data_IF_435036443506
#
_entry.id   IF_435036443506
#
_cell.length_a   1.000
_cell.length_b   1.000
_cell.length_c   1.000
_cell.angle_alpha   90.00
_cell.angle_beta   90.00
_cell.angle_gamma   90.00
#
_symmetry.space_group_name_H-M   'P 1'
#
loop_
_entity.id
_entity.type
_entity.pdbx_description
1 polymer ?
#
# COMPACT_ATOMS: atom_id res chain seq x y z
N UNK A 1 -7.43 9.48 -14.19
CA UNK A 1 -6.97 8.06 -13.33
C UNK A 1 -6.81 8.78 -11.74
N UNK A 2 -6.69 7.66 -11.16
CA UNK A 2 -6.82 8.12 -9.68
C UNK A 2 -5.42 9.23 -9.42
N UNK A 3 -4.62 8.95 -9.87
CA UNK A 3 -3.72 10.40 -9.39
C UNK A 3 -4.03 12.09 -9.71
N UNK A 4 -5.00 11.99 -10.92
CA UNK A 4 -5.75 12.94 -11.03
C UNK A 4 -6.63 13.47 -9.86
N UNK A 5 -7.35 12.42 -9.48
CA UNK A 5 -7.75 12.38 -8.10
C UNK A 5 -7.31 13.45 -6.59
N UNK A 6 -6.35 12.40 -6.49
CA UNK A 6 -5.14 13.00 -5.85
C UNK A 6 -5.34 14.06 -5.70
N UNK A 7 -4.29 14.53 -7.03
CA UNK A 7 -3.78 15.93 -7.34
C UNK A 7 -5.05 16.71 -6.98
N UNK A 8 -6.18 16.60 -7.49
CA UNK A 8 -7.36 17.76 -7.02
C UNK A 8 -7.38 17.49 -5.56
N UNK A 9 -7.45 16.51 -4.68
CA UNK A 9 -8.02 16.45 -3.43
C UNK A 9 -6.76 17.40 -2.45
N UNK A 10 -5.62 17.49 -2.92
CA UNK A 10 -4.37 18.18 -2.28
C UNK A 10 -4.40 19.62 -2.74
N UNK A 11 -4.92 20.13 -3.75
CA UNK A 11 -5.23 21.45 -4.45
C UNK A 11 -6.57 21.89 -3.46
N UNK A 12 -7.46 21.22 -3.18
CA UNK A 12 -8.55 21.21 -2.85
C UNK A 12 -8.59 21.31 -0.86
N UNK A 13 -7.94 21.14 -0.66
CA UNK A 13 -7.27 20.76 0.87
C UNK A 13 -8.47 19.38 1.65
N UNK A 14 -8.87 18.79 0.77
CA UNK A 14 -9.36 17.53 0.96
C UNK A 14 -9.17 16.53 1.90
N UNK A 15 -9.42 15.80 2.38
CA UNK A 15 -9.33 14.85 3.48
C UNK A 15 -9.90 13.57 2.72
N UNK A 16 -8.90 12.38 2.68
CA UNK A 16 -9.21 11.21 2.38
C UNK A 16 -8.38 10.08 2.72
N UNK A 17 -9.09 9.01 1.97
CA UNK A 17 -8.00 7.69 2.07
C UNK A 17 -7.79 6.73 0.66
N UNK A 18 -7.49 6.57 0.16
CA UNK A 18 -6.85 5.63 -0.82
C UNK A 18 -6.22 4.31 -0.59
N UNK A 19 -6.97 3.71 -1.17
CA UNK A 19 -6.29 2.02 -1.09
C UNK A 19 -6.31 1.64 -2.03
N UNK A 20 -5.08 0.86 -2.69
CA UNK A 20 -4.30 0.77 -3.78
C UNK A 20 -3.65 -0.37 -3.85
N UNK A 21 -3.06 -1.06 -4.97
CA UNK A 21 -2.32 -1.76 -5.18
C UNK A 21 -0.98 -1.93 -5.75
N UNK A 22 -1.70 0.04 -6.65
CA UNK A 22 -0.36 0.66 -7.85
C UNK A 22 0.97 1.29 -7.13
N UNK A 23 1.91 0.85 -7.39
CA UNK A 23 3.15 1.40 -6.45
C UNK A 23 3.12 2.84 -7.01
N UNK A 24 2.99 3.22 -8.20
CA UNK A 24 3.10 4.06 -8.94
C UNK A 24 2.41 5.76 -8.06
N UNK A 25 1.07 5.44 -7.54
CA UNK A 25 0.66 6.35 -6.48
C UNK A 25 1.10 6.18 -5.10
N UNK A 26 1.67 4.83 -4.75
CA UNK A 26 2.17 5.04 -3.60
C UNK A 26 3.99 6.01 -3.77
N UNK A 27 5.06 6.27 -4.60
CA UNK A 27 5.54 7.31 -5.15
C UNK A 27 4.75 8.70 -5.13
N UNK A 28 3.96 8.81 -5.79
CA UNK A 28 3.53 10.48 -5.76
C UNK A 28 2.89 10.87 -4.46
N UNK A 29 3.26 10.20 -2.87
CA UNK A 29 3.27 11.13 -2.40
C UNK A 29 4.61 11.58 -1.68
N UNK A 30 5.83 11.38 -2.29
CA UNK A 30 7.34 11.86 -1.68
C UNK A 30 7.19 13.29 -2.53
N UNK A 31 6.29 13.76 -3.66
CA UNK A 31 5.65 15.15 -4.20
C UNK A 31 5.29 15.92 -3.36
N UNK A 32 4.54 15.19 -2.10
CA UNK A 32 3.57 16.36 -1.28
C UNK A 32 4.26 15.95 0.28
N UNK A 33 5.23 16.34 0.48
CA UNK A 33 5.55 16.15 1.95
C UNK A 33 4.58 17.07 2.69
N UNK A 34 4.08 15.88 3.74
CA UNK A 34 3.43 16.72 5.14
C UNK A 34 1.80 16.79 4.39
N UNK A 35 1.32 16.41 3.32
CA UNK A 35 0.09 16.57 2.70
C UNK A 35 -0.05 15.15 2.56
N UNK A 36 0.57 14.33 1.99
CA UNK A 36 0.44 12.88 1.87
C UNK A 36 1.10 12.13 2.53
N UNK A 37 0.52 11.07 2.77
CA UNK A 37 1.46 9.92 3.87
C UNK A 37 1.00 8.29 3.21
N UNK A 38 2.21 7.57 2.89
CA UNK A 38 1.59 6.34 2.43
C UNK A 38 1.12 5.47 3.93
N UNK A 39 0.53 4.66 3.80
CA UNK A 39 0.09 3.66 5.10
C UNK A 39 0.07 2.12 3.80
N UNK A 40 0.75 0.96 4.91
CA UNK A 40 -0.05 -0.12 5.20
C UNK A 40 -0.28 -1.02 6.15
N UNK A 41 -0.25 -2.46 5.23
CA UNK A 41 -0.69 -2.85 5.83
C UNK A 41 0.20 -4.24 5.99
N UNK A 42 1.00 -4.64 6.96
CA UNK A 42 2.20 -5.66 6.45
C UNK A 42 1.45 -7.25 6.55
N UNK A 43 2.05 -8.11 5.76
CA UNK A 43 1.64 -9.56 5.93
C UNK A 43 3.14 -9.68 6.47
N UNK A 44 3.26 -10.65 7.13
CA UNK A 44 4.12 -11.93 7.85
C UNK A 44 3.84 -13.17 7.99
N UNK A 45 5.04 -14.27 7.55
CA UNK A 45 4.91 -15.02 6.69
C UNK A 45 5.63 -16.51 8.35
N UNK A 46 4.54 -16.80 8.83
CA UNK A 46 4.66 -17.39 10.09
C UNK A 46 4.28 -18.80 9.91
N UNK A 47 5.55 -20.31 10.23
CA UNK A 47 5.21 -21.55 10.20
C UNK A 47 4.28 -21.72 8.49
N UNK A 48 4.96 -21.45 7.75
CA UNK A 48 4.44 -21.70 6.03
C UNK A 48 2.81 -20.87 6.41
N UNK A 49 2.87 -19.92 6.93
CA UNK A 49 1.07 -19.34 7.15
C UNK A 49 1.39 -18.19 7.13
N UNK A 50 0.21 -17.13 6.31
CA UNK A 50 0.45 -15.78 5.85
C UNK A 50 -0.34 -15.35 7.16
N UNK A 51 0.12 -14.49 8.30
CA UNK A 51 -0.21 -13.78 9.26
C UNK A 51 -0.28 -12.31 9.30
N UNK A 52 -1.40 -11.95 9.40
CA UNK A 52 -2.17 -10.55 9.03
C UNK A 52 -2.19 -10.34 10.46
N UNK A 53 -1.80 -9.13 10.55
CA UNK A 53 -1.71 -8.43 12.02
C UNK A 53 -2.85 -7.10 12.27
N UNK A 54 -3.40 -7.06 10.93
CA UNK A 54 -4.15 -5.66 10.52
C UNK A 54 -3.43 -4.30 11.38
N UNK A 55 -2.66 -4.30 11.64
CA UNK A 55 -2.38 -3.20 12.03
C UNK A 55 -1.75 -2.35 11.16
N UNK A 56 -2.09 -0.84 10.96
CA UNK A 56 -1.54 0.02 10.35
C UNK A 56 -0.18 0.81 10.37
N UNK A 57 0.69 0.83 9.42
CA UNK A 57 1.83 0.77 9.79
C UNK A 57 2.49 2.45 9.01
N UNK A 58 3.76 2.27 8.71
CA UNK A 58 4.08 4.33 8.06
C UNK A 58 4.65 3.24 6.76
N UNK A 59 4.87 3.97 5.73
CA UNK A 59 5.16 3.56 4.23
C UNK A 59 4.18 2.28 3.19
N UNK A 60 5.03 1.83 2.29
CA UNK A 60 4.50 0.80 1.21
C UNK A 60 4.65 -0.77 2.29
N UNK A 61 3.97 -1.64 1.98
CA UNK A 61 4.08 -3.01 1.92
C UNK A 61 5.08 -3.54 1.58
N UNK A 62 6.22 -3.80 2.27
CA UNK A 62 7.59 -4.67 1.68
C UNK A 62 7.22 -6.23 1.09
N UNK A 63 6.39 -6.98 2.28
CA UNK A 63 6.41 -8.38 1.33
C UNK A 63 5.46 -8.69 0.97
N UNK A 64 5.91 -9.45 -0.38
CA UNK A 64 5.41 -10.03 -1.21
C UNK A 64 4.60 -11.19 -0.93
N UNK A 65 3.52 -10.84 -0.32
CA UNK A 65 2.29 -12.28 0.18
C UNK A 65 2.01 -13.24 -1.22
N UNK A 66 2.33 -12.37 -2.45
CA UNK A 66 1.46 -13.30 -3.97
C UNK A 66 2.65 -13.97 -3.91
N UNK A 67 3.79 -13.80 -4.21
CA UNK A 67 5.08 -14.75 -4.58
C UNK A 67 5.05 -15.98 -3.77
N UNK A 68 4.72 -15.53 -1.80
CA UNK A 68 4.56 -16.57 -1.35
C UNK A 68 3.59 -17.75 -1.17
N UNK A 69 2.06 -17.05 -1.71
CA UNK A 69 0.97 -17.69 -2.01
C UNK A 69 1.06 -18.66 -3.11
N UNK A 70 1.85 -17.91 -4.19
CA UNK A 70 2.10 -18.63 -5.40
C UNK A 70 2.76 -19.91 -5.51
N UNK A 71 3.74 -20.05 -4.88
CA UNK A 71 4.66 -20.78 -4.31
C UNK A 71 4.13 -22.09 -3.42
N UNK A 72 3.35 -21.41 -2.77
CA UNK A 72 2.33 -22.63 -1.96
C UNK A 72 1.75 -23.52 -2.50
N UNK A 73 1.34 -22.73 -3.43
CA UNK A 73 -0.24 -23.69 -4.78
C UNK A 73 0.51 -24.32 -5.86
N UNK A 74 2.35 -24.26 -5.84
CA UNK A 74 2.72 -24.56 -6.69
C UNK A 74 2.36 -24.28 -8.46
N UNK A 75 1.83 -22.86 -8.14
CA UNK A 75 1.52 -22.14 -9.62
C UNK A 75 2.87 -21.77 -10.17
N UNK A 76 3.95 -21.19 -9.66
CA UNK A 76 5.53 -20.84 -9.55
C UNK A 76 6.43 -21.79 -8.63
#
# INVERSE_FOLDING_TARGET
GTLEVIRRMVREAAYGVIATHDLEICNETGQYPGVLCNKCFEVEIRDDELYFDYKLREGICVNQSATFLMKKTGII
#
